data_IF_829706861576
#
_entry.id   IF_829706861576
#
_cell.length_a   1.000
_cell.length_b   1.000
_cell.length_c   1.000
_cell.angle_alpha   90.00
_cell.angle_beta   90.00
_cell.angle_gamma   90.00
#
_symmetry.space_group_name_H-M   'P 1'
#
loop_
_entity.id
_entity.type
_entity.pdbx_description
1 polymer ?
#
# COMPACT_ATOMS: atom_id res chain seq x y z
N UNK A 1 65.00 -10.78 -18.36
CA UNK A 1 66.17 -10.51 -17.86
C UNK A 1 66.07 -10.29 -16.33
N UNK A 2 66.27 -11.14 -15.67
CA UNK A 2 67.37 -11.50 -14.17
C UNK A 2 65.98 -11.44 -13.13
N UNK A 3 66.15 -12.66 -12.71
CA UNK A 3 66.82 -13.14 -11.85
C UNK A 3 66.49 -12.70 -10.67
N UNK A 4 65.96 -14.03 -9.61
CA UNK A 4 66.75 -14.66 -8.42
C UNK A 4 67.32 -14.40 -7.27
N UNK A 5 66.89 -14.14 -6.30
CA UNK A 5 67.08 -14.94 -4.64
C UNK A 5 66.50 -15.01 -3.80
N UNK A 6 65.99 -16.08 -3.68
CA UNK A 6 66.77 -17.38 -2.80
C UNK A 6 67.77 -16.60 -1.15
N UNK A 7 66.51 -17.42 -0.43
CA UNK A 7 67.07 -17.93 1.06
C UNK A 7 66.73 -17.79 2.05
N UNK A 8 66.29 -19.11 2.59
CA UNK A 8 65.68 -19.26 4.30
C UNK A 8 66.50 -18.68 5.09
N UNK A 9 65.03 -18.64 6.04
CA UNK A 9 65.32 -18.72 7.39
C UNK A 9 64.68 -20.14 7.95
N UNK A 10 64.72 -20.86 8.27
CA UNK A 10 64.50 -21.97 9.03
C UNK A 10 64.37 -21.61 10.67
N UNK A 11 62.97 -21.12 11.51
CA UNK A 11 63.40 -21.08 12.85
C UNK A 11 61.90 -21.81 13.49
N UNK A 12 62.82 -22.93 13.79
CA UNK A 12 61.40 -23.49 14.97
C UNK A 12 61.20 -22.91 16.27
N UNK A 13 59.79 -23.32 16.26
CA UNK A 13 59.17 -23.20 17.58
C UNK A 13 58.23 -24.29 18.09
N UNK A 14 58.90 -25.14 18.77
CA UNK A 14 58.01 -25.75 19.35
C UNK A 14 56.65 -25.37 20.67
N UNK A 15 55.86 -25.99 20.31
CA UNK A 15 54.84 -26.79 21.33
C UNK A 15 54.62 -24.95 22.50
N UNK A 16 53.20 -24.85 21.70
CA UNK A 16 52.30 -24.93 23.42
C UNK A 16 50.80 -25.44 22.99
N UNK A 17 50.22 -26.57 23.19
CA UNK A 17 49.30 -27.28 23.24
C UNK A 17 48.27 -26.79 24.38
N UNK A 18 47.67 -25.83 23.99
CA UNK A 18 46.54 -25.46 24.69
C UNK A 18 45.29 -25.42 24.43
N UNK A 19 45.05 -26.44 24.79
CA UNK A 19 43.33 -27.01 24.29
C UNK A 19 42.53 -25.67 25.55
N UNK A 20 42.24 -24.88 24.56
CA UNK A 20 40.66 -24.05 25.15
C UNK A 20 39.69 -24.36 25.14
N UNK A 21 38.73 -24.98 25.58
CA UNK A 21 37.26 -25.09 25.54
C UNK A 21 36.81 -24.64 24.44
N UNK A 22 36.32 -25.25 23.64
CA UNK A 22 35.58 -24.90 22.06
C UNK A 22 34.19 -24.03 22.38
N UNK A 23 34.38 -22.82 22.84
CA UNK A 23 33.34 -21.88 22.78
C UNK A 23 32.25 -22.47 21.37
N UNK A 24 30.93 -22.63 22.15
CA UNK A 24 29.98 -22.64 21.13
C UNK A 24 29.89 -21.19 20.88
N UNK A 25 30.70 -20.68 19.36
CA UNK A 25 30.09 -19.70 18.44
C UNK A 25 28.47 -19.79 18.07
N UNK A 26 27.41 -18.82 18.86
CA UNK A 26 26.33 -19.04 18.68
C UNK A 26 26.62 -17.92 16.97
N UNK A 27 25.73 -18.84 15.79
CA UNK A 27 26.20 -18.09 14.68
C UNK A 27 25.48 -16.77 14.96
N UNK A 28 26.01 -15.85 14.36
CA UNK A 28 25.39 -14.16 14.36
C UNK A 28 24.18 -14.69 14.03
N UNK A 29 22.92 -13.54 14.34
CA UNK A 29 21.47 -14.21 14.08
C UNK A 29 21.79 -13.88 12.38
N UNK A 30 20.62 -14.53 11.67
CA UNK A 30 20.62 -14.20 10.40
C UNK A 30 19.57 -12.72 10.35
N UNK A 31 20.13 -11.87 9.71
CA UNK A 31 19.68 -10.88 9.41
C UNK A 31 17.85 -10.66 8.73
N UNK A 32 17.06 -11.02 9.24
CA UNK A 32 15.81 -11.38 9.30
C UNK A 32 16.10 -11.69 8.19
N UNK A 33 14.92 -12.32 7.28
CA UNK A 33 14.61 -12.81 6.29
C UNK A 33 13.71 -12.02 6.17
N UNK A 34 13.40 -11.07 5.41
CA UNK A 34 12.40 -10.30 5.23
C UNK A 34 11.36 -10.81 4.20
N UNK A 35 10.21 -11.61 4.58
CA UNK A 35 9.32 -11.85 3.39
C UNK A 35 8.92 -11.42 2.51
N UNK A 36 9.70 -11.01 1.37
CA UNK A 36 9.35 -10.73 -0.13
C UNK A 36 7.48 -10.48 -0.25
N UNK A 37 7.11 -11.01 0.44
CA UNK A 37 5.44 -10.47 -0.17
C UNK A 37 5.17 -9.45 0.94
N UNK A 38 5.82 -9.33 1.73
CA UNK A 38 5.22 -7.80 2.58
C UNK A 38 6.23 -6.71 2.03
N UNK A 39 7.73 -7.15 1.20
CA UNK A 39 7.99 -5.98 0.41
C UNK A 39 7.21 -5.76 -0.29
N UNK A 40 6.51 -6.42 -1.42
CA UNK A 40 5.77 -6.44 -2.90
C UNK A 40 4.59 -5.22 -2.25
N UNK A 41 3.96 -5.81 -1.01
CA UNK A 41 2.95 -4.97 -0.42
C UNK A 41 3.21 -4.04 -0.14
N UNK A 42 4.39 -3.07 0.37
CA UNK A 42 4.81 -1.76 0.95
C UNK A 42 5.08 -1.25 -0.44
N UNK A 43 5.86 -1.95 -1.55
CA UNK A 43 5.74 -1.00 -2.81
C UNK A 43 4.73 -1.21 -3.30
N UNK A 44 3.92 -1.60 -3.42
CA UNK A 44 2.34 -1.72 -4.07
C UNK A 44 1.37 -0.30 -3.38
N UNK A 45 1.53 -0.27 -1.92
CA UNK A 45 1.33 0.86 -1.37
C UNK A 45 1.51 2.14 -1.41
N UNK A 46 3.20 2.36 -1.69
CA UNK A 46 3.71 3.16 -2.13
C UNK A 46 3.51 3.74 -3.64
N UNK A 47 3.18 2.86 -4.52
CA UNK A 47 2.32 3.25 -5.57
C UNK A 47 1.17 3.73 -6.00
N UNK A 48 0.47 3.04 -4.84
CA UNK A 48 -0.80 3.42 -4.94
C UNK A 48 -0.91 4.74 -4.40
N UNK A 49 -0.04 5.06 -3.47
CA UNK A 49 -0.22 7.13 -2.64
C UNK A 49 0.59 7.94 -3.85
N UNK A 50 1.65 7.69 -4.83
CA UNK A 50 2.34 8.59 -5.85
C UNK A 50 1.53 8.83 -6.69
N UNK A 51 0.84 7.88 -6.78
CA UNK A 51 -0.44 7.80 -7.92
C UNK A 51 -1.61 9.13 -7.82
N UNK A 52 -2.24 8.75 -6.22
CA UNK A 52 -2.81 9.56 -5.38
C UNK A 52 -2.40 11.12 -5.62
N UNK A 53 -0.97 10.81 -5.15
CA UNK A 53 -0.56 12.20 -5.18
C UNK A 53 -0.42 13.40 -6.97
N UNK A 54 -0.31 12.38 -7.44
CA UNK A 54 0.03 13.01 -8.87
C UNK A 54 -1.65 13.13 -9.33
N UNK A 55 -2.41 12.89 -8.81
CA UNK A 55 -4.03 12.65 -9.53
C UNK A 55 -4.42 14.16 -8.53
N UNK A 56 -4.14 14.31 -7.41
CA UNK A 56 -4.55 15.25 -6.57
C UNK A 56 -3.78 16.80 -7.07
N UNK A 57 -2.36 16.58 -7.33
CA UNK A 57 -1.76 17.81 -8.24
C UNK A 57 -2.46 17.84 -9.82
N UNK A 58 -2.88 17.57 -10.05
CA UNK A 58 -4.21 17.49 -11.06
C UNK A 58 -5.07 18.18 -10.97
N UNK A 59 -5.55 17.93 -10.05
CA UNK A 59 -6.95 19.21 -9.74
C UNK A 59 -6.32 20.27 -9.10
N UNK A 60 -5.16 20.62 -8.56
CA UNK A 60 -4.94 21.84 -8.40
C UNK A 60 -5.27 22.63 -9.48
N UNK A 61 -4.75 22.30 -11.19
CA UNK A 61 -5.18 22.85 -11.78
C UNK A 61 -6.78 23.27 -12.36
N UNK A 62 -7.93 22.64 -11.23
CA UNK A 62 -9.57 23.06 -11.90
C UNK A 62 -9.50 24.29 -10.68
N UNK A 63 -10.82 24.93 -11.41
CA UNK A 63 -11.68 25.79 -10.38
C UNK A 63 -12.65 25.14 -9.57
N UNK A 64 -13.38 25.75 -8.35
CA UNK A 64 -14.56 25.11 -7.98
C UNK A 64 -15.23 25.16 -9.20
N UNK A 65 -16.28 24.38 -9.29
CA UNK A 65 -17.11 23.32 -8.40
C UNK A 65 -15.87 21.89 -8.68
N UNK A 66 -15.34 22.03 -10.09
CA UNK A 66 -14.97 20.82 -10.40
C UNK A 66 -13.76 19.70 -9.79
N UNK A 67 -12.77 21.26 -9.17
CA UNK A 67 -11.98 20.70 -8.10
C UNK A 67 -11.94 20.03 -7.26
N UNK A 68 -13.20 20.41 -6.45
CA UNK A 68 -13.46 19.75 -5.06
C UNK A 68 -13.99 18.07 -5.72
N UNK A 69 -14.74 18.26 -6.95
CA UNK A 69 -14.82 16.62 -7.29
C UNK A 69 -13.92 15.81 -7.08
N UNK A 70 -13.40 16.44 -8.18
CA UNK A 70 -11.56 15.86 -8.54
C UNK A 70 -10.53 14.71 -7.49
N UNK A 71 -10.74 16.03 -6.68
CA UNK A 71 -10.23 15.80 -5.41
C UNK A 71 -10.91 14.73 -4.66
N UNK A 72 -12.18 14.51 -4.18
CA UNK A 72 -13.15 13.70 -3.71
C UNK A 72 -12.49 12.32 -4.71
N UNK A 73 -12.76 12.45 -6.24
CA UNK A 73 -12.34 11.01 -7.25
C UNK A 73 -10.63 10.45 -6.84
N UNK A 74 -10.07 11.48 -6.83
CA UNK A 74 -8.53 11.32 -6.52
C UNK A 74 -8.30 10.55 -5.60
N UNK A 75 -9.20 10.87 -4.19
CA UNK A 75 -9.22 10.35 -2.56
C UNK A 75 -9.97 9.06 -2.96
N UNK A 76 -11.24 9.00 -3.27
CA UNK A 76 -11.93 7.73 -3.48
C UNK A 76 -11.01 6.62 -4.26
N UNK A 77 -10.57 6.30 -5.17
CA UNK A 77 -9.61 5.91 -6.11
C UNK A 77 -8.31 5.32 -5.11
N UNK A 78 -7.63 6.38 -4.09
CA UNK A 78 -6.57 5.54 -3.34
C UNK A 78 -7.59 4.97 -2.46
N UNK A 79 -8.50 5.08 -1.66
CA UNK A 79 -9.48 4.07 -1.08
C UNK A 79 -9.17 2.86 -1.34
N UNK A 80 -10.15 3.13 -2.67
CA UNK A 80 -10.75 1.69 -3.34
C UNK A 80 -9.25 0.96 -3.38
N UNK A 81 -8.35 1.41 -4.40
CA UNK A 81 -7.01 0.63 -4.59
C UNK A 81 -6.26 -0.13 -3.52
N UNK A 82 -6.72 0.76 -2.33
CA UNK A 82 -5.70 0.40 -0.85
C UNK A 82 -6.53 -1.01 -0.59
N UNK A 83 -7.83 -0.82 -0.69
CA UNK A 83 -8.68 -2.44 0.10
C UNK A 83 -8.98 -3.59 -1.32
N UNK A 84 -8.41 -3.06 -2.30
CA UNK A 84 -8.40 -4.08 -3.55
C UNK A 84 -6.99 -4.74 -3.58
N UNK A 85 -6.14 -4.07 -2.39
CA UNK A 85 -4.36 -4.37 -2.28
C UNK A 85 -4.60 -5.85 -1.28
N UNK A 86 -5.59 -5.18 0.11
CA UNK A 86 -5.76 -5.81 1.15
C UNK A 86 -6.44 -7.31 0.72
N UNK A 87 -7.28 -7.43 0.13
CA UNK A 87 -8.34 -8.66 -0.53
C UNK A 87 -7.38 -9.18 -1.68
N UNK A 88 -6.57 -8.36 -2.92
CA UNK A 88 -5.42 -9.34 -2.93
C UNK A 88 -4.49 -10.92 -2.19
N UNK A 89 -3.65 -9.44 -1.07
CA UNK A 89 -2.65 -10.16 -0.31
C UNK A 89 -3.70 -11.41 0.79
N UNK A 90 -4.41 -11.05 1.37
CA UNK A 90 -5.34 -11.99 1.86
C UNK A 90 -6.48 -11.81 1.94
N UNK A 91 -7.60 -12.97 0.82
CA UNK A 91 -8.42 -13.30 -0.01
C UNK A 91 -9.21 -13.97 1.75
N UNK A 92 -10.52 -13.03 1.82
CA UNK A 92 -11.56 -13.32 2.76
C UNK A 92 -12.78 -12.78 2.65
N UNK A 93 -13.37 -13.06 3.07
CA UNK A 93 -14.91 -12.48 3.43
C UNK A 93 -14.98 -11.28 3.98
N UNK A 94 -14.36 -11.03 4.84
CA UNK A 94 -13.68 -9.97 5.43
C UNK A 94 -13.08 -8.58 4.55
N UNK A 95 -12.20 -9.27 4.06
CA UNK A 95 -12.02 -8.17 3.32
C UNK A 95 -12.59 -8.01 2.01
N UNK A 96 -13.22 -8.87 1.74
CA UNK A 96 -14.44 -8.81 0.30
C UNK A 96 -15.41 -7.88 0.79
N UNK A 97 -15.57 -7.60 2.03
CA UNK A 97 -17.25 -6.95 2.41
C UNK A 97 -15.98 -5.90 2.39
N UNK A 98 -15.44 -5.25 2.86
CA UNK A 98 -14.70 -4.02 3.26
C UNK A 98 -14.50 -3.21 2.28
N UNK A 99 -14.00 -4.10 0.83
CA UNK A 99 -13.85 -3.04 -0.39
C UNK A 99 -15.31 -3.12 -0.67
N UNK A 100 -16.07 -4.02 -0.91
CA UNK A 100 -17.72 -3.78 -1.21
C UNK A 100 -18.24 -2.64 -0.49
N UNK A 101 -18.03 -2.16 0.88
CA UNK A 101 -18.44 -1.18 1.61
C UNK A 101 -17.67 0.22 1.27
N UNK A 102 -16.46 -0.20 1.14
CA UNK A 102 -15.25 1.16 0.50
C UNK A 102 -15.97 1.33 -0.68
N UNK A 103 -16.29 0.88 -1.64
CA UNK A 103 -16.94 1.02 -2.97
C UNK A 103 -17.84 2.00 -2.95
N UNK A 104 -18.86 1.62 -1.95
CA UNK A 104 -20.38 1.99 -2.17
C UNK A 104 -20.04 3.32 -1.16
N UNK A 105 -19.32 3.53 -0.23
CA UNK A 105 -19.35 4.82 0.59
C UNK A 105 -18.28 5.88 -0.34
N UNK A 106 -17.17 5.52 -1.34
CA UNK A 106 -16.65 6.28 -2.15
C UNK A 106 -18.04 6.70 -3.34
N UNK A 107 -18.36 5.94 -3.54
CA UNK A 107 -19.42 6.75 -4.84
C UNK A 107 -20.19 7.53 -4.46
N UNK A 108 -21.12 7.51 -2.87
CA UNK A 108 -21.61 8.17 -2.67
C UNK A 108 -21.29 9.18 -2.02
N UNK A 109 -19.97 9.51 -1.45
CA UNK A 109 -19.29 10.85 -0.83
C UNK A 109 -18.79 11.54 -2.86
N UNK A 110 -18.48 10.75 -3.74
CA UNK A 110 -18.61 11.43 -4.96
C UNK A 110 -19.75 12.32 -5.22
N UNK A 111 -21.01 11.12 -5.38
CA UNK A 111 -22.17 11.67 -5.82
C UNK A 111 -22.87 13.20 -5.09
N UNK A 112 -22.47 13.02 -3.72
CA UNK A 112 -22.97 14.26 -3.14
C UNK A 112 -21.94 15.56 -3.80
N UNK A 113 -20.51 15.16 -3.60
CA UNK A 113 -19.78 16.33 -3.84
C UNK A 113 -20.24 17.18 -5.69
N UNK A 114 -20.85 16.24 -5.69
CA UNK A 114 -21.30 16.79 -7.58
C UNK A 114 -22.78 17.04 -7.35
N UNK A 115 -23.58 17.16 -6.27
CA UNK A 115 -24.43 17.92 -5.88
C UNK A 115 -24.34 19.24 -5.40
N UNK A 116 -23.46 19.49 -4.74
CA UNK A 116 -22.79 20.89 -4.45
C UNK A 116 -22.56 22.02 -5.30
N UNK A 117 -22.61 21.77 -6.31
CA UNK A 117 -22.59 22.76 -7.46
C UNK A 117 -23.78 23.41 -7.55
N UNK A 118 -24.93 22.45 -7.46
CA UNK A 118 -26.42 22.95 -7.62
C UNK A 118 -26.94 23.67 -6.42
N UNK A 119 -28.39 24.48 -6.83
CA UNK A 119 -28.88 25.39 -6.13
C UNK A 119 -30.41 24.88 -5.75
N UNK A 120 -30.81 25.24 -4.74
CA UNK A 120 -32.38 25.57 -4.62
C UNK A 120 -32.69 23.50 -4.80
N UNK A 121 -34.08 23.88 -5.42
CA UNK A 121 -34.51 22.10 -5.85
C UNK A 121 -33.94 21.48 -6.20
N UNK A 122 -32.80 21.68 -7.37
CA UNK A 122 -32.15 20.97 -7.89
C UNK A 122 -31.45 20.39 -6.91
N UNK A 123 -30.50 20.76 -6.70
CA UNK A 123 -29.98 20.16 -5.44
C UNK A 123 -30.06 18.86 -4.57
N UNK A 124 -31.59 19.94 -3.77
CA UNK A 124 -32.26 18.66 -2.94
C UNK A 124 -32.73 17.55 -3.48
N UNK A 125 -32.95 17.78 -5.11
CA UNK A 125 -33.37 16.12 -5.85
C UNK A 125 -32.24 15.52 -5.99
N UNK A 126 -31.28 16.16 -6.49
CA UNK A 126 -29.70 15.40 -6.91
C UNK A 126 -29.29 14.74 -4.59
N UNK A 127 -29.51 15.44 -4.39
CA UNK A 127 -29.17 14.80 -3.09
C UNK A 127 -30.40 13.59 -2.58
N UNK A 128 -31.02 13.42 -2.93
CA UNK A 128 -32.15 12.71 -3.34
C UNK A 128 -32.27 10.96 -3.66
N UNK A 129 -31.54 11.60 -5.03
CA UNK A 129 -31.80 10.15 -5.53
C UNK A 129 -30.04 10.13 -5.26
N UNK A 130 -28.86 10.64 -4.85
CA UNK A 130 -27.83 10.17 -4.37
C UNK A 130 -27.66 9.20 -3.11
N UNK A 131 -28.88 9.34 -2.37
CA UNK A 131 -29.09 8.56 -1.47
C UNK A 131 -30.08 7.71 -2.06
N UNK A 132 -31.01 7.53 -2.59
CA UNK A 132 -31.71 6.29 -3.20
C UNK A 132 -30.73 5.69 -3.89
N UNK A 133 -29.80 5.90 -4.46
CA UNK A 133 -29.28 4.83 -5.29
C UNK A 133 -27.61 4.28 -4.45
N UNK A 134 -27.52 5.22 -3.09
CA UNK A 134 -26.81 4.52 -2.07
C UNK A 134 -27.65 3.33 -1.41
N UNK A 135 -28.53 3.97 -1.35
CA UNK A 135 -29.72 2.81 -0.52
C UNK A 135 -29.69 1.16 -1.13
N UNK A 136 -29.91 1.55 -2.53
CA UNK A 136 -30.32 0.30 -3.45
C UNK A 136 -29.09 -0.05 -3.31
N UNK A 137 -27.65 0.09 -3.85
CA UNK A 137 -26.52 -0.36 -3.97
C UNK A 137 -26.27 -1.29 -3.01
N UNK A 138 -26.80 -0.81 -1.61
CA UNK A 138 -26.20 -1.45 -0.18
C UNK A 138 -27.21 -2.18 0.59
N UNK A 139 -28.16 -2.67 -0.16
CA UNK A 139 -29.20 -3.49 -0.39
C UNK A 139 -28.77 -4.90 -1.10
N UNK A 140 -28.30 -4.53 -2.37
CA UNK A 140 -27.44 -5.77 -3.35
C UNK A 140 -26.49 -5.95 -2.62
N UNK A 141 -25.18 -5.40 -2.35
CA UNK A 141 -24.30 -5.95 -1.66
C UNK A 141 -24.82 -7.16 -0.47
N UNK A 142 -25.66 -6.88 0.49
CA UNK A 142 -26.71 -7.38 1.50
C UNK A 142 -27.25 -9.03 1.38
N UNK A 143 -27.36 -8.57 -0.14
CA UNK A 143 -28.66 -10.13 -0.86
C UNK A 143 -27.70 -10.56 -1.49
N UNK A 144 -26.32 -10.33 -1.97
CA UNK A 144 -25.61 -11.27 -2.27
C UNK A 144 -24.24 -12.38 -1.26
N UNK A 145 -24.67 -11.40 -0.05
CA UNK A 145 -23.61 -12.35 0.87
C UNK A 145 -24.64 -13.29 1.54
#
# INVERSE_FOLDING_TARGET
>A
MQKLHALFVVALWLMCAGAGPAGAQTPPPHPAEIDPTIVEYGAARQRIGATSKAALEQCEALTAPGKSVCIKEARGREKIALAELDQQRNPSDANARRLAETRLAVNYEIAIEKCNDRQGGDKADCLSRASADDSKARAGVKAGQ
#
